data_IF_808509613913
#
_entry.id   IF_808509613913
#
_cell.length_a   1.000
_cell.length_b   1.000
_cell.length_c   1.000
_cell.angle_alpha   90.00
_cell.angle_beta   90.00
_cell.angle_gamma   90.00
#
_symmetry.space_group_name_H-M   'P 1'
#
loop_
_entity.id
_entity.type
_entity.pdbx_description
1 polymer ?
#
# COMPACT_ATOMS: atom_id res chain seq x y z
N UNK A 1 5.67 -30.21 27.09
CA UNK A 1 6.24 -29.50 26.27
C UNK A 1 6.59 -28.54 26.07
N UNK A 2 5.74 -27.40 25.88
CA UNK A 2 5.44 -25.75 25.41
C UNK A 2 5.96 -25.11 26.58
N UNK A 3 5.56 -25.79 27.74
CA UNK A 3 6.34 -25.01 29.22
C UNK A 3 8.09 -24.92 29.27
N UNK A 4 7.83 -26.14 29.03
CA UNK A 4 9.86 -26.39 28.62
C UNK A 4 10.60 -25.62 27.77
N UNK A 5 9.76 -25.51 26.68
CA UNK A 5 10.74 -24.69 25.29
C UNK A 5 10.32 -22.99 26.19
N UNK A 6 9.03 -22.81 27.02
CA UNK A 6 9.19 -21.33 26.98
C UNK A 6 10.07 -21.13 27.83
N UNK A 7 10.46 -22.29 29.03
CA UNK A 7 11.25 -21.74 30.20
C UNK A 7 12.77 -21.65 29.53
N UNK A 8 13.25 -22.49 28.24
CA UNK A 8 14.05 -22.71 27.73
C UNK A 8 15.06 -21.57 27.13
N UNK A 9 13.82 -21.19 26.65
CA UNK A 9 13.71 -19.47 25.35
C UNK A 9 14.01 -18.04 26.83
N UNK A 10 13.27 -18.49 27.71
CA UNK A 10 13.31 -17.46 28.69
C UNK A 10 15.00 -17.11 29.47
N UNK A 11 15.02 -18.57 29.66
CA UNK A 11 16.78 -18.67 29.95
C UNK A 11 17.65 -18.22 29.04
N UNK A 12 17.24 -18.41 27.83
CA UNK A 12 18.54 -17.96 26.71
C UNK A 12 18.43 -16.79 26.37
N UNK A 13 17.31 -16.03 27.17
CA UNK A 13 17.17 -14.30 26.85
C UNK A 13 17.82 -14.26 27.81
N UNK A 14 17.85 -14.57 28.86
CA UNK A 14 18.33 -13.92 30.02
C UNK A 14 20.01 -14.04 29.95
N UNK A 15 20.55 -15.41 29.61
CA UNK A 15 21.61 -15.93 29.36
C UNK A 15 22.81 -14.96 28.36
N UNK A 16 21.79 -14.46 27.33
CA UNK A 16 22.00 -13.17 26.06
C UNK A 16 22.43 -11.99 26.68
N UNK A 17 21.74 -11.73 27.72
CA UNK A 17 21.78 -10.32 28.33
C UNK A 17 22.81 -10.35 29.66
N UNK A 18 23.00 -11.78 30.21
CA UNK A 18 24.04 -11.42 31.33
C UNK A 18 25.41 -11.96 29.89
N UNK A 19 25.65 -12.14 29.35
CA UNK A 19 26.83 -12.15 27.98
C UNK A 19 27.35 -10.90 28.01
N UNK A 20 25.93 -9.76 27.78
CA UNK A 20 26.32 -8.67 27.66
C UNK A 20 27.39 -7.57 28.64
N UNK A 21 27.06 -8.27 29.92
CA UNK A 21 28.00 -7.63 30.60
C UNK A 21 29.32 -8.42 30.67
N UNK A 22 29.88 -9.32 30.10
CA UNK A 22 30.94 -9.67 30.09
C UNK A 22 31.45 -9.65 28.64
N UNK A 23 30.75 -9.64 27.79
CA UNK A 23 31.02 -9.75 26.39
C UNK A 23 31.98 -8.69 25.35
N UNK A 24 33.25 -8.84 24.77
CA UNK A 24 33.79 -8.16 24.53
C UNK A 24 33.11 -6.83 23.21
N UNK A 25 33.64 -5.70 22.90
CA UNK A 25 33.35 -4.52 22.33
C UNK A 25 33.05 -5.27 20.77
N UNK A 26 33.84 -6.46 19.98
CA UNK A 26 33.12 -6.82 19.09
C UNK A 26 32.10 -7.70 19.13
N UNK A 27 31.35 -8.56 19.80
CA UNK A 27 30.39 -8.86 20.13
C UNK A 27 29.38 -8.14 20.56
N UNK A 28 29.94 -7.10 21.12
CA UNK A 28 28.38 -5.69 21.08
C UNK A 28 28.21 -5.18 19.77
N UNK A 29 29.55 -4.88 19.24
CA UNK A 29 29.51 -4.34 17.77
C UNK A 29 28.76 -5.41 16.77
N UNK A 30 29.07 -6.72 16.73
CA UNK A 30 28.32 -7.72 15.83
C UNK A 30 26.89 -7.60 16.06
N UNK A 31 26.59 -7.84 17.37
CA UNK A 31 25.08 -8.12 17.66
C UNK A 31 24.15 -6.53 17.42
N UNK A 32 24.69 -5.20 17.73
CA UNK A 32 24.21 -4.20 16.97
C UNK A 32 23.89 -3.92 15.47
N UNK A 33 25.30 -4.48 14.58
CA UNK A 33 25.00 -4.48 13.48
C UNK A 33 24.09 -5.52 13.10
N UNK A 34 23.75 -6.18 13.48
CA UNK A 34 22.58 -7.44 13.33
C UNK A 34 21.64 -7.01 13.44
N UNK A 35 21.32 -6.11 14.77
CA UNK A 35 19.85 -5.16 15.15
C UNK A 35 19.91 -4.57 14.04
N UNK A 36 20.64 -3.54 13.37
CA UNK A 36 19.92 -2.49 12.56
C UNK A 36 20.04 -3.07 11.37
N UNK A 37 20.67 -3.81 10.81
CA UNK A 37 20.32 -4.56 9.53
C UNK A 37 18.97 -5.37 9.33
N UNK A 38 18.37 -6.06 10.44
CA UNK A 38 16.97 -6.40 10.40
C UNK A 38 16.12 -5.36 10.94
N UNK A 39 16.49 -4.14 11.88
CA UNK A 39 15.22 -3.16 11.44
C UNK A 39 15.48 -2.37 10.37
N UNK A 40 16.40 -2.24 9.65
CA UNK A 40 16.53 -1.30 8.41
C UNK A 40 15.36 -2.11 7.14
N UNK A 41 15.78 -3.71 7.20
CA UNK A 41 14.84 -4.87 6.01
C UNK A 41 13.42 -4.70 6.74
N UNK A 42 13.23 -4.34 8.17
CA UNK A 42 11.69 -4.18 8.79
C UNK A 42 11.12 -2.87 7.76
N UNK A 43 11.75 -1.82 8.30
CA UNK A 43 11.58 -0.88 7.89
C UNK A 43 10.93 -0.44 6.13
N UNK A 44 12.44 -0.96 5.98
CA UNK A 44 11.90 -0.87 4.05
C UNK A 44 10.54 -1.59 3.28
N UNK A 45 10.46 -3.28 4.22
CA UNK A 45 9.11 -3.69 3.89
C UNK A 45 8.08 -3.36 4.36
N UNK A 46 8.09 -2.56 5.49
CA UNK A 46 6.78 -1.78 6.18
C UNK A 46 6.66 -0.87 5.28
N UNK A 47 7.46 -0.08 4.47
CA UNK A 47 7.66 1.34 4.00
C UNK A 47 6.91 0.92 2.29
N UNK A 48 6.97 -0.39 1.90
CA UNK A 48 6.68 -0.36 0.09
C UNK A 48 5.62 -1.39 0.52
N UNK A 49 5.33 -2.21 1.67
CA UNK A 49 3.56 -2.39 2.02
C UNK A 49 3.07 -1.22 2.32
N UNK A 50 2.57 -0.34 3.22
CA UNK A 50 2.30 0.83 3.36
C UNK A 50 1.48 1.61 1.95
N UNK A 51 2.80 1.86 1.11
CA UNK A 51 2.65 2.46 -0.26
C UNK A 51 2.11 1.55 -1.25
N UNK A 52 2.19 0.43 -1.07
CA UNK A 52 1.06 -0.85 -1.98
C UNK A 52 -0.32 -0.87 -1.41
N UNK A 53 -0.68 -0.80 0.01
CA UNK A 53 -2.01 -0.50 0.16
C UNK A 53 -2.47 0.98 0.26
N UNK A 54 -2.10 1.65 -0.08
CA UNK A 54 -2.22 3.04 -0.03
C UNK A 54 -2.71 2.89 -1.86
N UNK A 55 -1.62 2.73 -2.32
CA UNK A 55 -2.03 2.49 -4.13
C UNK A 55 -3.39 1.51 -4.09
N UNK A 56 -3.67 1.18 -3.64
CA UNK A 56 -4.51 -0.07 -3.74
C UNK A 56 -6.23 0.39 -3.24
N UNK A 57 -6.11 0.86 -1.96
CA UNK A 57 -6.99 1.79 -1.15
C UNK A 57 -7.58 2.80 -2.47
N UNK A 58 -6.43 3.57 -2.89
CA UNK A 58 -7.32 4.95 -3.97
C UNK A 58 -7.63 4.24 -5.07
N UNK A 59 -7.36 3.20 -5.59
CA UNK A 59 -8.04 2.34 -6.82
C UNK A 59 -9.59 1.97 -6.12
N UNK A 60 -9.81 1.04 -5.11
CA UNK A 60 -10.54 0.40 -5.00
C UNK A 60 -11.96 1.80 -4.76
N UNK A 61 -11.31 3.03 -4.00
CA UNK A 61 -12.47 4.17 -3.84
C UNK A 61 -12.46 4.22 -5.40
N UNK A 62 -11.28 4.92 -6.13
CA UNK A 62 -11.98 5.28 -7.47
C UNK A 62 -13.02 4.80 -8.34
N UNK A 63 -12.61 3.25 -7.95
CA UNK A 63 -13.53 2.50 -9.11
C UNK A 63 -15.13 2.06 -8.15
N UNK A 64 -15.45 2.51 -6.88
CA UNK A 64 -16.40 2.46 -6.59
C UNK A 64 -17.15 4.08 -6.77
N UNK A 65 -16.54 4.81 -6.89
CA UNK A 65 -17.27 6.39 -6.92
C UNK A 65 -17.51 6.33 -8.18
N UNK A 66 -17.07 5.77 -9.74
CA UNK A 66 -17.13 5.51 -11.20
C UNK A 66 -18.16 4.85 -10.84
N UNK A 67 -18.00 3.53 -10.51
CA UNK A 67 -19.25 2.51 -10.45
C UNK A 67 -20.72 3.22 -9.90
N UNK A 68 -20.64 4.17 -8.40
CA UNK A 68 -21.85 4.06 -8.13
C UNK A 68 -22.42 5.61 -9.52
N UNK A 69 -21.91 6.07 -9.96
CA UNK A 69 -22.20 7.62 -10.54
C UNK A 69 -22.78 7.01 -11.82
N UNK A 70 -22.53 6.07 -12.33
CA UNK A 70 -22.50 5.61 -13.72
C UNK A 70 -23.45 4.48 -13.67
N UNK A 71 -23.86 3.55 -12.72
CA UNK A 71 -24.92 2.33 -12.19
C UNK A 71 -23.54 1.16 -13.09
N UNK A 72 -22.49 1.33 -12.47
CA UNK A 72 -21.82 0.41 -13.31
C UNK A 72 -20.98 -0.67 -12.16
N UNK A 73 -21.26 -1.85 -12.98
CA UNK A 73 -20.10 -3.42 -12.45
C UNK A 73 -18.08 -2.68 -11.96
N UNK A 74 -18.26 -3.08 -10.83
CA UNK A 74 -16.69 -2.15 -10.05
C UNK A 74 -15.83 -2.95 -11.34
N UNK A 75 -15.76 -4.00 -12.30
CA UNK A 75 -14.71 -4.22 -13.41
C UNK A 75 -15.01 -3.06 -14.94
N UNK A 76 -15.89 -3.10 -14.60
CA UNK A 76 -16.59 -2.18 -16.15
C UNK A 76 -16.27 -0.49 -15.45
N UNK A 77 -15.66 -0.16 -14.33
CA UNK A 77 -15.62 0.81 -13.55
C UNK A 77 -13.88 1.14 -14.03
N UNK A 78 -13.57 -0.08 -13.60
CA UNK A 78 -11.81 -0.21 -13.70
C UNK A 78 -11.24 0.07 -14.89
N UNK A 79 -11.65 -0.61 -16.22
CA UNK A 79 -11.65 -0.70 -16.99
C UNK A 79 -11.65 0.89 -17.80
N UNK A 80 -12.45 1.48 -17.17
CA UNK A 80 -12.59 3.06 -17.53
C UNK A 80 -11.39 3.75 -17.30
N UNK A 81 -11.48 3.71 -16.26
CA UNK A 81 -10.66 4.45 -15.82
C UNK A 81 -9.11 4.12 -15.93
N UNK A 82 -8.47 2.87 -16.40
CA UNK A 82 -7.41 2.19 -17.21
C UNK A 82 -7.27 2.72 -18.16
N UNK A 83 -8.46 3.04 -19.26
CA UNK A 83 -8.32 3.10 -20.37
C UNK A 83 -8.09 5.14 -20.55
N UNK A 84 -8.28 5.48 -19.67
CA UNK A 84 -8.07 7.14 -19.48
C UNK A 84 -6.63 7.39 -19.42
N UNK A 85 -6.46 6.72 -18.20
CA UNK A 85 -4.90 6.74 -17.74
C UNK A 85 -3.90 6.34 -19.05
N UNK A 86 -4.51 5.52 -19.64
CA UNK A 86 -3.54 4.83 -20.86
C UNK A 86 -3.59 5.93 -22.34
N UNK A 87 -4.95 6.27 -22.81
CA UNK A 87 -5.19 7.09 -23.40
C UNK A 87 -4.44 8.53 -23.42
N UNK A 88 -4.61 8.94 -22.26
CA UNK A 88 -3.47 10.23 -21.79
C UNK A 88 -2.50 10.04 -21.40
N UNK A 89 -2.00 8.54 -20.92
CA UNK A 89 -0.19 9.04 -21.06
C UNK A 89 -0.47 9.22 -19.40
N UNK A 90 -1.17 8.97 -18.92
CA UNK A 90 -1.09 9.61 -17.11
C UNK A 90 -0.68 7.80 -16.15
N UNK A 91 0.19 8.32 -15.16
CA UNK A 91 0.09 7.01 -14.24
C UNK A 91 -1.35 7.47 -13.52
N UNK A 92 -1.51 5.77 -13.58
CA UNK A 92 -3.29 5.19 -12.77
C UNK A 92 -3.53 5.94 -11.76
N UNK A 93 -2.24 5.61 -10.78
CA UNK A 93 -2.28 6.64 -9.38
C UNK A 93 -2.55 7.81 -9.42
N UNK A 94 -2.01 8.46 -10.27
CA UNK A 94 -2.18 10.11 -10.43
C UNK A 94 -3.93 10.19 -10.40
N UNK A 95 -4.10 9.92 -11.85
CA UNK A 95 -5.55 9.94 -12.08
C UNK A 95 -6.84 9.31 -11.20
N UNK A 96 -6.50 8.40 -10.70
CA UNK A 96 -7.24 7.78 -9.31
C UNK A 96 -7.45 8.66 -8.09
N UNK A 97 -6.52 9.33 -7.83
CA UNK A 97 -6.27 10.36 -6.73
C UNK A 97 -7.05 11.88 -7.26
N UNK A 98 -7.46 12.16 -8.51
CA UNK A 98 -8.33 12.77 -9.13
C UNK A 98 -9.55 12.75 -8.99
N UNK A 99 -10.35 11.56 -8.75
CA UNK A 99 -11.70 11.24 -8.73
C UNK A 99 -12.08 11.27 -7.45
N UNK A 100 -12.77 11.63 -7.17
CA UNK A 100 -13.40 12.36 -5.66
C UNK A 100 -14.75 12.09 -5.55
N UNK A 101 -15.66 12.03 -4.67
CA UNK A 101 -16.71 11.65 -3.88
C UNK A 101 -17.64 13.36 -4.18
N UNK A 102 -18.36 13.98 -5.07
CA UNK A 102 -19.07 15.27 -5.02
C UNK A 102 -18.10 15.96 -5.79
N UNK A 103 -17.20 15.97 -6.81
CA UNK A 103 -16.62 16.28 -7.37
C UNK A 103 -16.55 16.09 -8.66
N UNK A 104 -16.26 16.72 -10.42
CA UNK A 104 -16.52 16.49 -11.22
C UNK A 104 -15.42 15.54 -11.46
N UNK A 105 -15.42 14.76 -12.89
CA UNK A 105 -14.96 13.53 -13.16
C UNK A 105 -13.53 14.52 -13.83
N UNK A 106 -12.39 14.32 -13.58
CA UNK A 106 -11.24 14.48 -14.62
C UNK A 106 -11.53 14.46 -16.09
N UNK A 107 -11.41 15.37 -17.18
CA UNK A 107 -11.88 15.33 -18.28
C UNK A 107 -11.42 14.14 -18.97
N UNK A 108 -9.77 13.78 -18.80
CA UNK A 108 -9.71 12.11 -19.11
C UNK A 108 -10.76 11.09 -19.09
N UNK A 109 -10.98 11.47 -18.24
CA UNK A 109 -12.03 9.76 -17.70
C UNK A 109 -13.29 9.87 -18.68
N UNK A 110 -13.56 11.32 -18.76
CA UNK A 110 -14.96 11.82 -19.02
C UNK A 110 -14.89 11.58 -20.87
N UNK A 111 -13.59 11.88 -21.34
CA UNK A 111 -13.45 11.31 -22.87
C UNK A 111 -14.00 9.93 -23.19
N UNK A 112 -13.35 9.25 -22.37
CA UNK A 112 -13.31 8.10 -22.62
C UNK A 112 -14.23 7.07 -22.15
N UNK A 113 -15.52 7.52 -21.45
CA UNK A 113 -16.83 7.46 -21.32
C UNK A 113 -17.61 7.00 -22.29
N UNK A 114 -18.46 5.30 -22.50
CA UNK A 114 -18.87 5.42 -23.54
C UNK A 114 -20.75 6.07 -23.40
N UNK A 115 -20.44 6.60 -24.93
CA UNK A 115 -21.59 8.05 -25.34
C UNK A 115 -22.68 7.87 -24.64
N UNK A 116 -23.23 6.91 -24.13
CA UNK A 116 -24.61 7.07 -23.22
C UNK A 116 -24.38 7.29 -21.67
N UNK A 117 -23.07 6.76 -21.13
CA UNK A 117 -22.80 7.68 -20.20
C UNK A 117 -21.82 9.01 -20.22
N UNK A 118 -21.90 9.44 -21.13
CA UNK A 118 -21.31 11.06 -20.91
C UNK A 118 -22.47 11.58 -20.55
N UNK A 119 -21.55 13.12 -19.25
CA UNK A 119 -22.49 13.45 -19.04
C UNK A 119 -23.54 14.33 -20.26
N UNK A 120 -24.84 14.67 -20.15
CA UNK A 120 -26.00 15.36 -21.17
C UNK A 120 -24.96 17.06 -21.16
N UNK A 121 -24.24 17.42 -22.61
CA UNK A 121 -24.36 18.76 -22.42
C UNK A 121 -25.59 20.04 -22.07
N UNK A 122 -25.77 19.95 -20.82
CA UNK A 122 -26.77 20.97 -21.03
C UNK A 122 -26.38 22.26 -20.95
N UNK A 123 -27.11 22.49 -22.44
CA UNK A 123 -26.57 24.06 -22.33
C UNK A 123 -27.47 25.77 -21.72
#
# INVERSE_FOLDING_TARGET
MAAKIRALNDRAQIQAIETLGDGTSDEASAAIGRLLAVTQATYERRAQLEHALQSRVAIEQAKGIVAERYGLELEAAFQIIRRAARTHRMKLHDLVREIRPGKEFPPELVEVLPEDLKPRRDV
#
